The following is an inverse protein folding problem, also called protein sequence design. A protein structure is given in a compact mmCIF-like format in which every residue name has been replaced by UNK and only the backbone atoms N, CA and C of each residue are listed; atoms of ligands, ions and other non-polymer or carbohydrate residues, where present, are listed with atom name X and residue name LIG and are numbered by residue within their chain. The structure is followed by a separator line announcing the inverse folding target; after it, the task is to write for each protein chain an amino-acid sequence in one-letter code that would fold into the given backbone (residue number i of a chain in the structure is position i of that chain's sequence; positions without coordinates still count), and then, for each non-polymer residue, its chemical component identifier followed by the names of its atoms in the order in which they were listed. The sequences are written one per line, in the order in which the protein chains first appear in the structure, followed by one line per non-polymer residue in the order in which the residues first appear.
data_IF_520093392028
#
_entry.id   IF_520093392028
#
_cell.length_a   1.000
_cell.length_b   1.000
_cell.length_c   1.000
_cell.angle_alpha   90.00
_cell.angle_beta   90.00
_cell.angle_gamma   90.00
#
_symmetry.space_group_name_H-M   'P 1'
#
loop_
_entity.id
_entity.type
_entity.pdbx_description
1 polymer ?
#
# COMPACT_ATOMS: atom_id res chain seq x y z
N UNK A 1 -21.61 19.54 4.86
CA UNK A 1 -21.47 19.01 4.67
C UNK A 1 -20.58 17.99 4.12
N UNK A 2 -20.88 17.94 3.98
CA UNK A 2 -20.19 17.04 3.31
C UNK A 2 -19.79 16.56 2.82
N UNK A 3 -19.10 16.72 2.47
CA UNK A 3 -18.61 16.48 1.79
C UNK A 3 -17.32 16.64 1.19
N UNK A 4 -18.00 17.40 1.79
CA UNK A 4 -16.24 18.08 1.61
C UNK A 4 -15.42 17.29 1.92
N UNK A 5 -15.52 16.20 2.80
CA UNK A 5 -14.60 14.96 3.23
C UNK A 5 -14.17 14.64 2.42
N UNK A 6 -14.81 14.50 1.07
CA UNK A 6 -14.54 13.45 0.17
C UNK A 6 -13.83 14.03 -0.66
N UNK A 7 -13.41 15.79 -0.76
CA UNK A 7 -12.14 15.84 -0.81
C UNK A 7 -10.76 16.14 -0.74
N UNK A 8 -10.72 15.66 0.85
CA UNK A 8 -9.24 15.32 1.15
C UNK A 8 -8.78 14.73 0.82
N UNK A 9 -7.32 14.73 0.81
CA UNK A 9 -6.92 13.48 0.78
C UNK A 9 -6.31 12.65 1.85
N UNK A 10 -6.35 11.55 1.49
CA UNK A 10 -6.11 10.39 2.80
C UNK A 10 -4.83 10.74 3.76
N UNK A 11 -4.73 10.75 5.11
CA UNK A 11 -3.36 11.01 5.26
C UNK A 11 -3.04 9.24 5.41
N UNK A 12 -0.99 9.21 4.79
CA UNK A 12 -0.98 7.92 4.80
C UNK A 12 0.47 8.04 4.98
N UNK A 13 0.39 6.91 6.08
CA UNK A 13 2.07 6.23 6.72
C UNK A 13 2.32 4.95 6.40
N UNK A 14 3.68 4.75 5.91
CA UNK A 14 4.20 4.16 5.55
C UNK A 14 4.95 2.75 6.76
N UNK A 15 4.94 1.90 6.95
CA UNK A 15 5.52 0.67 8.03
C UNK A 15 5.96 -0.61 7.73
N UNK A 16 7.40 -0.82 7.92
CA UNK A 16 7.63 -2.27 7.57
C UNK A 16 6.65 -3.27 8.69
N UNK A 17 6.55 -4.05 7.79
CA UNK A 17 5.39 -5.23 8.92
C UNK A 17 6.36 -5.97 10.27
N UNK A 18 7.71 -5.97 9.92
CA UNK A 18 8.92 -6.07 11.14
C UNK A 18 8.52 -5.13 11.96
N UNK A 19 8.47 -3.68 11.77
CA UNK A 19 8.66 -2.94 12.74
C UNK A 19 7.14 -2.38 13.02
N UNK A 20 5.68 -2.85 13.15
CA UNK A 20 4.40 -2.07 13.85
C UNK A 20 4.55 -2.59 15.06
N UNK A 21 3.74 -1.85 15.83
CA UNK A 21 3.87 -1.95 17.17
C UNK A 21 2.09 -1.78 17.40
N UNK A 22 1.83 -2.72 18.42
CA UNK A 22 0.18 -2.06 18.89
C UNK A 22 -0.09 -1.08 18.99
N UNK A 23 0.91 0.06 19.49
CA UNK A 23 0.50 1.37 19.57
C UNK A 23 0.39 2.13 18.45
N UNK A 24 0.82 1.77 17.28
CA UNK A 24 0.37 2.35 15.81
C UNK A 24 -0.86 2.49 15.73
N UNK A 25 -1.33 3.54 15.10
CA UNK A 25 -2.96 4.20 15.18
C UNK A 25 -3.27 3.94 13.63
N UNK A 26 -4.36 3.56 13.09
CA UNK A 26 -4.66 4.16 12.18
C UNK A 26 -5.57 2.61 11.48
N UNK A 27 -6.04 2.54 10.19
CA UNK A 27 -6.44 1.70 9.24
C UNK A 27 -5.56 0.87 8.76
N UNK A 28 -5.25 -0.44 8.90
CA UNK A 28 -4.26 -0.98 8.70
C UNK A 28 -4.22 -2.06 7.60
N UNK A 29 -3.40 -1.37 6.51
CA UNK A 29 -3.56 -2.36 5.63
C UNK A 29 -2.40 -2.88 5.10
N UNK A 30 -2.19 -4.30 4.64
CA UNK A 30 -1.21 -5.20 3.95
C UNK A 30 -1.11 -4.74 2.67
N UNK A 31 -0.48 -4.25 2.21
CA UNK A 31 -0.28 -4.22 0.73
C UNK A 31 0.28 -4.70 -0.67
N UNK A 32 1.48 -6.08 0.61
CA UNK A 32 2.34 -6.87 -0.29
C UNK A 32 1.17 -7.88 -1.02
N UNK A 33 1.43 -8.95 -2.18
CA UNK A 33 0.44 -10.07 -2.21
C UNK A 33 0.77 -10.98 -1.99
N UNK A 34 2.13 -11.15 -0.81
CA UNK A 34 2.28 -12.59 -0.03
C UNK A 34 2.75 -12.13 1.59
N UNK A 35 1.88 -12.58 2.24
CA UNK A 35 2.35 -12.35 3.55
C UNK A 35 3.43 -12.31 4.01
N UNK A 36 3.63 -11.31 4.91
CA UNK A 36 5.40 -11.15 5.24
C UNK A 36 5.67 -12.47 6.28
N UNK A 37 7.13 -12.98 5.54
CA UNK A 37 7.62 -14.01 6.39
C UNK A 37 8.09 -13.83 7.79
N UNK A 38 7.20 -14.83 8.63
CA UNK A 38 7.81 -15.09 10.29
C UNK A 38 6.67 -13.78 10.76
N UNK A 39 5.90 -13.39 10.42
CA UNK A 39 4.75 -12.48 10.96
C UNK A 39 4.37 -13.05 11.31
N UNK A 40 3.41 -13.04 12.76
CA UNK A 40 2.35 -13.10 13.03
C UNK A 40 1.16 -12.65 13.06
N UNK A 41 0.10 -12.93 12.48
CA UNK A 41 -1.16 -12.43 12.29
C UNK A 41 -1.84 -11.90 13.41
N UNK A 42 -1.31 -11.61 14.80
CA UNK A 42 -1.71 -11.11 16.02
C UNK A 42 -0.76 -9.51 16.29
N UNK A 43 -0.18 -9.92 15.58
CA UNK A 43 1.14 -8.84 15.14
C UNK A 43 0.63 -7.52 14.25
N UNK A 44 0.20 -8.29 12.99
CA UNK A 44 -0.25 -7.11 12.19
C UNK A 44 -1.40 -6.33 12.55
N UNK A 45 -2.34 -7.06 13.32
CA UNK A 45 -3.41 -6.96 13.47
C UNK A 45 -4.34 -6.18 12.16
N UNK A 46 -4.40 -6.78 11.08
CA UNK A 46 -5.00 -6.15 10.16
C UNK A 46 -6.66 -5.67 9.86
N UNK A 47 -6.50 -4.60 9.12
CA UNK A 47 -8.15 -3.88 8.92
C UNK A 47 -8.56 -4.53 7.68
N UNK A 48 -7.44 -4.70 7.06
CA UNK A 48 -7.72 -5.30 5.51
C UNK A 48 -6.07 -5.72 5.01
N UNK A 49 -6.27 -6.39 3.91
CA UNK A 49 -5.52 -6.94 3.19
C UNK A 49 -5.47 -6.34 1.69
N UNK A 50 -5.33 -5.86 1.31
CA UNK A 50 -4.98 -5.32 -0.12
C UNK A 50 -4.32 -5.71 -1.41
N UNK A 51 -4.16 -7.31 -1.51
CA UNK A 51 -3.85 -7.95 -2.22
C UNK A 51 -3.23 -7.50 -3.68
N UNK A 52 -4.89 -6.80 -4.04
CA UNK A 52 -5.15 -6.63 -5.60
C UNK A 52 -4.12 -5.71 -6.02
N UNK A 53 -4.03 -4.39 -4.88
CA UNK A 53 -3.21 -3.26 -4.99
C UNK A 53 -1.50 -3.24 -5.09
N UNK A 54 -0.89 -4.37 -4.84
CA UNK A 54 0.00 -4.96 -5.30
C UNK A 54 0.34 -5.03 -6.14
N UNK A 55 1.55 -4.81 -6.75
CA UNK A 55 2.13 -5.17 -8.21
C UNK A 55 1.80 -6.71 -8.68
N UNK A 56 1.64 -7.44 -9.88
CA UNK A 56 1.78 -8.34 -10.36
C UNK A 56 2.79 -9.04 -9.81
N UNK A 57 2.43 -10.57 -9.80
CA UNK A 57 3.12 -11.09 -9.72
C UNK A 57 4.31 -11.44 -10.99
N UNK A 58 3.99 -11.30 -11.91
CA UNK A 58 4.97 -10.62 -13.27
C UNK A 58 5.86 -9.84 -13.07
N UNK A 59 5.30 -8.71 -12.57
CA UNK A 59 6.07 -7.46 -12.60
C UNK A 59 7.20 -7.33 -11.00
N UNK A 60 6.53 -7.97 -10.27
CA UNK A 60 7.20 -8.31 -8.89
C UNK A 60 8.28 -9.20 -9.12
N UNK A 61 8.67 -10.28 -10.22
CA UNK A 61 9.42 -11.15 -10.29
C UNK A 61 10.67 -10.52 -11.31
N UNK A 62 9.94 -9.49 -11.88
CA UNK A 62 10.77 -8.42 -13.09
C UNK A 62 11.77 -7.47 -12.45
N UNK A 63 11.21 -7.39 -11.09
CA UNK A 63 11.38 -6.43 -10.68
C UNK A 63 13.03 -6.74 -9.90
N UNK A 64 12.66 -7.29 -9.36
CA UNK A 64 13.32 -8.19 -8.02
C UNK A 64 14.20 -7.77 -7.45
N UNK A 65 13.75 -6.12 -6.84
CA UNK A 65 13.81 -5.21 -6.16
C UNK A 65 15.68 -4.86 -6.58
N UNK A 66 15.56 -4.72 -7.91
CA UNK A 66 16.76 -3.96 -8.61
C UNK A 66 16.85 -2.76 -8.64
N UNK A 67 16.97 -1.32 -8.29
CA UNK A 67 17.29 -0.42 -8.25
C UNK A 67 17.14 0.19 -9.93
N UNK A 68 17.98 -0.47 -10.38
CA UNK A 68 18.50 -0.49 -12.09
C UNK A 68 17.14 -0.07 -12.50
N UNK A 69 16.00 -0.86 -12.17
CA UNK A 69 14.92 -1.21 -12.89
C UNK A 69 14.13 -0.35 -12.24
N UNK A 70 14.20 0.27 -11.26
CA UNK A 70 12.89 1.41 -10.16
C UNK A 70 12.27 1.84 -11.80
N UNK A 71 13.02 2.79 -12.38
CA UNK A 71 12.28 3.78 -13.12
C UNK A 71 11.19 3.17 -14.18
N UNK A 72 11.57 2.28 -14.77
CA UNK A 72 10.50 1.18 -15.42
C UNK A 72 9.58 0.18 -14.29
N UNK A 73 9.73 -0.10 -13.26
CA UNK A 73 8.62 -0.69 -12.57
C UNK A 73 8.25 0.55 -12.09
N UNK A 74 8.61 1.48 -11.78
CA UNK A 74 7.29 2.65 -11.35
C UNK A 74 6.30 2.90 -12.76
N UNK A 75 6.31 3.35 -13.65
CA UNK A 75 5.93 2.91 -15.43
C UNK A 75 4.71 2.11 -14.92
N UNK A 76 5.31 0.83 -14.96
CA UNK A 76 4.84 -0.27 -15.64
C UNK A 76 3.74 -0.97 -14.13
N UNK A 77 4.08 -0.14 -13.28
CA UNK A 77 3.11 -0.79 -11.83
C UNK A 77 1.73 0.81 -12.10
N UNK A 78 2.72 1.84 -12.74
CA UNK A 78 1.64 2.75 -12.69
C UNK A 78 -0.34 2.37 -13.78
N UNK A 79 0.37 1.71 -14.83
CA UNK A 79 -0.28 0.94 -15.68
C UNK A 79 -1.29 0.01 -15.40
N UNK A 80 -0.61 -0.84 -14.26
CA UNK A 80 -1.41 -1.87 -14.02
C UNK A 80 -2.45 -1.39 -12.88
N UNK A 81 -2.06 0.08 -12.07
CA UNK A 81 -3.01 0.60 -11.11
C UNK A 81 -4.14 1.50 -11.49
N UNK A 82 -3.85 1.92 -12.92
CA UNK A 82 -4.78 2.71 -13.70
C UNK A 82 -5.98 1.79 -13.73
N UNK A 83 -5.79 0.75 -13.92
CA UNK A 83 -7.13 0.00 -13.71
C UNK A 83 -7.99 -0.77 -12.97
N UNK A 84 -7.31 -0.08 -11.44
CA UNK A 84 -7.77 -0.35 -9.96
C UNK A 84 -8.51 0.76 -9.91
N UNK A 85 -8.95 1.64 -10.17
CA UNK A 85 -9.52 2.83 -9.54
C UNK A 85 -10.59 2.43 -8.60
N UNK A 86 -11.33 1.69 -9.07
CA UNK A 86 -12.37 0.94 -8.11
C UNK A 86 -12.21 0.21 -6.74
N UNK A 87 -10.79 -0.15 -6.72
CA UNK A 87 -10.53 -0.48 -5.52
C UNK A 87 -9.82 0.11 -4.66
N UNK A 88 -9.53 0.68 -5.32
CA UNK A 88 -8.56 2.67 -4.93
C UNK A 88 -9.71 2.65 -4.21
N UNK A 89 -11.10 3.39 -4.59
CA UNK A 89 -12.31 3.86 -3.89
C UNK A 89 -12.33 2.84 -2.93
N UNK A 90 -12.35 2.05 -2.77
CA UNK A 90 -13.21 0.48 -2.10
C UNK A 90 -12.15 0.83 -0.26
N UNK A 91 -10.81 0.78 -1.02
CA UNK A 91 -10.17 1.63 0.02
C UNK A 91 -10.03 2.88 1.03
N UNK A 92 -10.27 3.69 0.30
CA UNK A 92 -10.58 4.63 0.83
C UNK A 92 -11.62 4.96 1.80
N UNK A 93 -12.90 4.24 0.83
CA UNK A 93 -13.94 4.52 1.80
C UNK A 93 -13.87 3.61 3.13
N UNK A 94 -13.37 2.09 3.29
CA UNK A 94 -13.22 1.65 4.36
C UNK A 94 -12.64 2.51 5.15
N UNK A 95 -11.63 2.95 4.69
CA UNK A 95 -10.40 3.61 5.97
C UNK A 95 -11.08 4.84 6.26
N UNK A 96 -12.01 5.96 5.65
CA UNK A 96 -12.41 7.08 5.95
C UNK A 96 -11.67 7.81 6.68
N UNK A 97 -11.99 8.30 7.69
CA UNK A 97 -11.26 9.41 8.32
C UNK A 97 -10.29 8.96 8.73
N UNK A 98 -9.84 7.84 8.99
CA UNK A 98 -8.29 7.51 9.49
C UNK A 98 -7.21 7.46 8.77
N UNK A 99 -5.92 7.80 9.34
CA UNK A 99 -4.57 7.47 9.08
C UNK A 99 -4.54 6.04 8.11
N UNK A 100 -4.16 6.03 6.91
CA UNK A 100 -3.71 4.68 6.70
C UNK A 100 -2.40 4.03 6.76
N UNK A 101 -2.43 2.91 6.78
CA UNK A 101 -0.93 2.51 7.89
C UNK A 101 -1.19 1.33 6.48
N UNK A 102 -0.15 1.80 5.85
CA UNK A 102 0.39 0.84 4.67
C UNK A 102 1.57 0.29 5.07
N UNK A 103 1.61 -1.09 5.07
CA UNK A 103 2.31 -2.11 5.39
C UNK A 103 2.57 -3.33 4.44
N UNK A 104 4.25 -3.31 4.69
CA UNK A 104 5.29 -3.39 3.43
C UNK A 104 5.99 -4.47 4.31
N UNK A 105 6.48 -5.67 3.98
CA UNK A 105 7.72 -6.55 3.84
C UNK A 105 9.55 -5.89 3.21
N UNK A 106 9.01 -5.30 2.36
CA UNK A 106 10.57 -5.45 1.34
C UNK A 106 11.73 -4.45 2.63
N UNK A 107 12.84 -4.86 2.49
CA UNK A 107 13.53 -3.92 3.26
C UNK A 107 14.09 -2.55 2.54
N UNK A 108 13.89 -2.03 1.41
CA UNK A 108 14.44 -1.16 0.82
C UNK A 108 12.76 0.01 0.79
N UNK A 109 13.36 0.85 2.06
CA UNK A 109 12.39 1.60 2.12
C UNK A 109 12.10 2.88 1.03
N UNK A 110 13.05 3.19 -0.09
CA UNK A 110 12.87 4.35 -1.06
C UNK A 110 12.61 3.75 -2.44
N UNK A 111 12.90 2.12 -2.53
CA UNK A 111 12.70 1.64 -3.71
C UNK A 111 11.89 0.33 -3.57
N UNK A 112 10.56 0.57 -2.96
CA UNK A 112 9.75 -0.39 -3.03
C UNK A 112 8.29 -0.01 -3.51
N UNK A 113 7.18 -0.69 -3.94
CA UNK A 113 5.62 -0.15 -4.44
C UNK A 113 5.03 0.64 -3.64
N UNK A 114 5.37 0.49 -2.49
CA UNK A 114 4.34 1.92 -1.49
C UNK A 114 4.37 2.89 -1.72
N UNK A 115 5.67 3.35 -2.37
CA UNK A 115 6.04 4.57 -2.98
C UNK A 115 4.91 5.12 -4.03
N UNK A 116 4.96 4.05 -5.15
CA UNK A 116 3.95 4.49 -6.09
C UNK A 116 2.59 4.27 -5.74
N UNK A 117 2.31 3.06 -4.59
CA UNK A 117 0.68 3.04 -4.12
C UNK A 117 0.27 4.45 -3.91
N UNK A 118 1.08 4.79 -2.53
CA UNK A 118 0.77 6.39 -1.80
C UNK A 118 0.52 7.24 -3.05
N UNK A 119 1.67 7.60 -3.73
CA UNK A 119 1.07 9.02 -4.94
C UNK A 119 -0.80 8.48 -5.44
N UNK A 120 -0.59 6.90 -6.26
CA UNK A 120 -1.72 6.71 -6.03
C UNK A 120 -3.24 6.57 -5.35
N UNK A 121 -2.84 6.77 -3.91
CA UNK A 121 -4.44 6.45 -3.45
C UNK A 121 -4.03 8.03 -3.21
N UNK A 122 -3.70 8.53 -3.20
CA UNK A 122 -3.66 10.13 -2.80
C UNK A 122 -4.37 10.74 -4.28
N UNK A 123 -4.64 9.99 -5.49
CA UNK A 123 -5.13 11.07 -6.11
C UNK A 123 -6.73 10.54 -6.05
N UNK A 124 -6.84 9.98 -5.31
CA UNK A 124 -8.18 9.50 -5.10
C UNK A 124 -8.86 10.39 -4.49
#
# INVERSE_FOLDING_TARGET
MANKKAKKKPTIRTIRAYDIEDSDEGYRVLVDRLWPRGVKKETLQLDEWAKDLAPSSELRKWFGHDPEKWEVFQERYKDELKELKEARRELLDNAGDQTILMIYAAKDGEHNHTVVLEDFLKQG
#
